data_IF_868656693448
#
_entry.id   IF_868656693448
#
_cell.length_a   1.000
_cell.length_b   1.000
_cell.length_c   1.000
_cell.angle_alpha   90.00
_cell.angle_beta   90.00
_cell.angle_gamma   90.00
#
_symmetry.space_group_name_H-M   'P 1'
#
loop_
_entity.id
_entity.type
_entity.pdbx_description
1 polymer ?
#
# COMPACT_ATOMS: atom_id res chain seq x y z
N UNK A 1 35.04 -32.04 -20.80
CA UNK A 1 35.60 -30.59 -22.06
C UNK A 1 34.57 -30.83 -23.45
N UNK A 2 34.16 -30.06 -24.01
CA UNK A 2 33.29 -29.78 -24.88
C UNK A 2 32.26 -28.54 -24.67
N UNK A 3 32.43 -27.39 -25.45
CA UNK A 3 33.34 -26.84 -26.38
C UNK A 3 31.63 -26.27 -27.19
N UNK A 4 31.84 -24.82 -27.44
CA UNK A 4 31.28 -23.67 -28.41
C UNK A 4 29.66 -23.25 -28.37
N UNK A 5 28.57 -22.40 -27.67
CA UNK A 5 29.51 -20.74 -29.17
C UNK A 5 28.24 -21.24 -29.98
N UNK A 6 27.19 -20.27 -29.73
CA UNK A 6 26.60 -19.44 -30.69
C UNK A 6 25.38 -18.41 -29.93
N UNK A 7 26.68 -17.47 -30.06
CA UNK A 7 25.62 -16.23 -29.59
C UNK A 7 24.90 -15.72 -31.00
N UNK A 8 23.34 -15.38 -30.77
CA UNK A 8 22.42 -14.75 -31.49
C UNK A 8 21.91 -13.38 -31.42
N UNK A 9 22.83 -11.90 -31.48
CA UNK A 9 22.57 -11.06 -31.41
C UNK A 9 21.11 -10.17 -31.57
N UNK A 10 20.46 -10.15 -31.64
CA UNK A 10 18.75 -9.52 -32.38
C UNK A 10 18.86 -7.84 -31.68
N UNK A 11 19.06 -7.27 -32.93
CA UNK A 11 19.02 -5.89 -32.69
C UNK A 11 17.72 -5.48 -33.01
N UNK A 12 17.16 -4.96 -31.74
CA UNK A 12 15.44 -4.54 -32.13
C UNK A 12 16.07 -3.14 -32.40
N UNK A 13 15.16 -2.68 -33.78
CA UNK A 13 15.07 -1.22 -34.29
C UNK A 13 14.22 -0.54 -33.42
N UNK A 14 14.11 0.81 -32.16
CA UNK A 14 12.79 1.46 -31.79
C UNK A 14 12.60 2.35 -33.14
N UNK A 15 11.21 1.88 -33.57
CA UNK A 15 10.39 3.08 -33.74
C UNK A 15 9.80 4.10 -33.17
N UNK A 16 10.47 5.25 -33.03
CA UNK A 16 10.25 6.49 -31.97
C UNK A 16 9.03 7.02 -32.90
N UNK A 17 8.07 7.17 -32.43
CA UNK A 17 7.08 7.96 -33.12
C UNK A 17 6.32 9.32 -32.30
N UNK A 18 6.92 10.03 -32.26
CA UNK A 18 6.86 11.55 -31.77
C UNK A 18 5.61 12.31 -32.14
N UNK A 19 4.76 12.41 -31.35
CA UNK A 19 3.90 13.15 -31.35
C UNK A 19 3.30 14.64 -30.50
N UNK A 20 3.10 15.27 -31.41
CA UNK A 20 2.88 16.98 -31.99
C UNK A 20 2.12 17.23 -30.58
N UNK A 21 2.82 18.43 -29.92
CA UNK A 21 1.95 18.93 -28.39
C UNK A 21 0.76 19.20 -28.81
N UNK A 22 -0.36 19.29 -28.06
CA UNK A 22 -1.60 19.97 -28.12
C UNK A 22 -1.27 21.22 -27.50
N UNK A 23 -2.42 22.22 -28.30
CA UNK A 23 -2.63 23.54 -28.32
C UNK A 23 -3.24 24.18 -26.89
N UNK A 24 -2.83 25.44 -26.25
CA UNK A 24 -2.43 25.37 -25.18
C UNK A 24 -4.39 26.43 -25.64
N UNK A 25 -5.44 26.26 -25.03
CA UNK A 25 -6.52 26.66 -24.55
C UNK A 25 -6.32 28.39 -23.38
N UNK A 26 -6.52 29.55 -24.55
CA UNK A 26 -6.44 30.67 -23.42
C UNK A 26 -7.32 31.01 -22.43
N UNK A 27 -7.62 31.21 -21.01
CA UNK A 27 -8.29 31.31 -20.26
C UNK A 27 -9.40 32.89 -21.12
N UNK A 28 -10.49 32.76 -20.57
CA UNK A 28 -11.66 33.64 -20.83
C UNK A 28 -11.61 34.20 -19.30
N UNK A 29 -11.52 35.32 -19.69
CA UNK A 29 -11.87 36.87 -18.66
C UNK A 29 -13.14 37.07 -18.76
N UNK A 30 -14.08 36.78 -17.66
CA UNK A 30 -15.47 37.48 -17.02
C UNK A 30 -15.08 38.36 -16.54
N UNK A 31 -15.45 39.98 -17.14
CA UNK A 31 -15.45 41.42 -16.65
C UNK A 31 -17.03 41.14 -15.64
N UNK A 32 -16.93 42.20 -15.01
CA UNK A 32 -17.85 42.61 -13.49
C UNK A 32 -19.06 43.52 -14.17
N UNK A 33 -20.17 43.68 -13.64
CA UNK A 33 -21.42 44.82 -14.15
C UNK A 33 -21.44 44.61 -12.27
N UNK A 34 -21.56 45.86 -11.91
CA UNK A 34 -21.81 46.86 -11.09
C UNK A 34 -23.03 47.19 -11.01
N UNK A 35 -24.13 47.93 -9.96
CA UNK A 35 -24.59 48.18 -9.07
C UNK A 35 -26.25 48.17 -9.49
N UNK A 36 -27.13 48.46 -8.61
CA UNK A 36 -28.10 49.41 -8.19
C UNK A 36 -29.07 49.01 -6.76
N UNK A 37 -28.99 49.13 -5.62
CA UNK A 37 -29.35 50.40 -4.80
C UNK A 37 -30.85 50.20 -4.40
N UNK A 38 -31.00 50.74 -3.46
CA UNK A 38 -32.43 50.88 -2.41
C UNK A 38 -33.75 49.99 -2.30
N UNK A 39 -34.18 49.66 -1.37
CA UNK A 39 -34.15 50.17 -0.08
C UNK A 39 -36.55 50.11 0.71
N UNK A 40 -37.12 49.98 1.33
CA UNK A 40 -36.47 49.51 2.97
C UNK A 40 -37.00 48.59 3.84
N UNK A 41 -36.72 48.23 5.04
CA UNK A 41 -36.95 47.97 6.37
C UNK A 41 -38.12 46.99 6.69
N UNK A 42 -37.48 46.08 7.16
CA UNK A 42 -38.74 44.84 8.02
C UNK A 42 -38.43 43.70 8.95
N UNK A 43 -37.60 44.17 9.82
CA UNK A 43 -37.73 43.39 10.93
C UNK A 43 -37.65 41.70 10.95
N UNK A 44 -36.54 40.73 11.75
CA UNK A 44 -36.38 39.85 12.84
C UNK A 44 -35.32 39.22 12.40
N UNK A 45 -34.76 38.88 13.07
CA UNK A 45 -34.35 37.39 13.90
C UNK A 45 -32.90 37.25 13.54
N UNK A 46 -31.86 37.60 14.00
CA UNK A 46 -30.99 37.02 14.08
C UNK A 46 -30.97 35.45 14.47
N UNK A 47 -30.54 34.41 13.68
CA UNK A 47 -30.52 32.83 13.78
C UNK A 47 -29.16 32.72 13.57
N UNK A 48 -28.32 32.35 14.15
CA UNK A 48 -26.88 31.99 14.12
C UNK A 48 -27.26 30.59 13.17
N UNK A 49 -26.18 30.73 12.20
CA UNK A 49 -25.67 30.20 11.23
C UNK A 49 -25.11 29.17 11.64
N UNK A 50 -25.46 27.89 11.81
CA UNK A 50 -25.25 26.54 12.70
C UNK A 50 -24.45 25.97 11.32
N UNK A 51 -23.09 26.33 11.82
CA UNK A 51 -22.41 26.11 10.43
C UNK A 51 -22.35 24.37 10.19
N UNK A 52 -22.98 23.64 9.05
CA UNK A 52 -22.54 22.19 9.34
C UNK A 52 -21.21 21.69 9.36
N UNK A 53 -20.80 21.62 10.68
CA UNK A 53 -19.68 20.95 10.64
C UNK A 53 -19.41 19.52 10.12
N UNK A 54 -18.55 19.06 9.35
CA UNK A 54 -18.72 17.48 8.53
C UNK A 54 -18.68 16.70 9.34
N UNK A 55 -19.20 15.38 9.87
CA UNK A 55 -19.08 14.68 10.89
C UNK A 55 -17.68 13.86 10.19
N UNK A 56 -16.69 14.26 11.17
CA UNK A 56 -15.55 12.88 11.55
C UNK A 56 -15.62 11.53 11.10
N UNK A 57 -15.46 11.55 9.98
CA UNK A 57 -15.97 9.44 9.48
C UNK A 57 -15.43 8.69 10.60
N UNK A 58 -16.37 8.12 11.35
CA UNK A 58 -16.32 6.80 12.36
C UNK A 58 -15.10 6.08 11.91
N UNK A 59 -13.84 5.92 11.90
CA UNK A 59 -12.87 4.86 12.25
C UNK A 59 -12.87 3.43 13.13
N UNK A 60 -13.46 2.27 12.72
CA UNK A 60 -13.44 1.54 13.24
C UNK A 60 -11.95 1.10 13.76
N UNK A 61 -12.46 -0.05 15.12
CA UNK A 61 -11.18 -0.49 15.39
C UNK A 61 -11.09 -1.96 15.31
N UNK A 62 -9.65 -2.39 15.12
CA UNK A 62 -9.93 -4.01 15.15
C UNK A 62 -9.04 -4.59 15.85
N UNK A 63 -9.02 -5.68 17.06
CA UNK A 63 -7.78 -6.46 17.33
C UNK A 63 -7.37 -7.07 15.95
N UNK A 64 -6.03 -6.80 15.29
CA UNK A 64 -5.89 -6.91 14.20
C UNK A 64 -4.33 -8.10 14.92
N UNK A 65 -4.49 -8.33 16.00
CA UNK A 65 -3.77 -9.50 16.45
C UNK A 65 -4.27 -11.17 16.36
N UNK A 66 -5.47 -11.39 16.92
CA UNK A 66 -6.37 -12.23 16.80
C UNK A 66 -6.48 -13.21 15.04
N UNK A 67 -6.51 -12.21 14.29
CA UNK A 67 -6.91 -13.17 12.96
C UNK A 67 -5.35 -13.10 12.16
N UNK A 68 -4.19 -12.32 12.23
CA UNK A 68 -3.16 -11.83 12.38
C UNK A 68 -2.65 -13.35 12.44
N UNK A 69 -2.13 -13.73 13.77
CA UNK A 69 -1.41 -14.67 14.52
C UNK A 69 -1.52 -16.15 13.35
N UNK A 70 -2.62 -16.79 13.86
CA UNK A 70 -3.08 -18.35 12.76
C UNK A 70 -2.10 -18.02 10.85
N UNK A 71 -2.43 -16.94 10.65
CA UNK A 71 -1.62 -16.25 9.63
C UNK A 71 -0.13 -16.93 9.22
N UNK A 72 0.71 -16.07 10.68
CA UNK A 72 1.60 -15.77 10.78
C UNK A 72 2.37 -17.34 10.90
N UNK A 73 1.56 -17.62 11.93
CA UNK A 73 2.25 -19.31 12.39
C UNK A 73 1.69 -20.19 10.88
N UNK A 74 0.84 -20.26 10.41
CA UNK A 74 1.27 -21.18 9.35
C UNK A 74 2.16 -20.96 8.51
N UNK A 75 2.22 -19.58 8.16
CA UNK A 75 3.27 -19.06 6.93
C UNK A 75 4.76 -19.91 7.65
N UNK A 76 4.97 -19.43 8.66
CA UNK A 76 6.33 -19.72 9.47
C UNK A 76 6.58 -21.61 9.16
N UNK A 77 5.36 -22.34 9.52
CA UNK A 77 5.55 -23.81 8.91
C UNK A 77 5.85 -24.44 7.72
N UNK A 78 5.55 -23.38 6.78
CA UNK A 78 5.83 -23.87 5.23
C UNK A 78 6.75 -24.74 5.02
N UNK A 79 7.07 -25.54 4.88
CA UNK A 79 8.23 -26.19 4.46
C UNK A 79 9.28 -25.66 3.19
N UNK A 80 10.79 -26.00 3.19
CA UNK A 80 11.76 -25.00 2.60
C UNK A 80 11.75 -23.76 2.95
N UNK A 81 10.69 -23.22 4.37
CA UNK A 81 11.25 -21.81 4.66
C UNK A 81 12.56 -22.31 5.60
N UNK A 82 14.15 -21.47 4.89
CA UNK A 82 14.92 -21.34 6.36
C UNK A 82 14.82 -20.17 7.74
N UNK A 83 15.10 -21.04 8.83
CA UNK A 83 15.49 -20.13 10.18
C UNK A 83 16.25 -18.78 9.83
N UNK A 84 15.90 -17.83 10.20
CA UNK A 84 16.95 -16.75 9.80
C UNK A 84 16.90 -16.30 9.21
N UNK A 85 15.86 -16.68 8.14
CA UNK A 85 15.81 -15.59 6.72
C UNK A 85 15.56 -13.91 7.02
N UNK A 86 15.90 -13.31 6.11
CA UNK A 86 15.54 -11.60 6.22
C UNK A 86 13.81 -11.41 5.42
N UNK A 87 13.56 -10.75 6.41
CA UNK A 87 11.52 -10.42 5.67
C UNK A 87 11.51 -8.79 5.60
N UNK A 88 11.41 -8.88 4.20
CA UNK A 88 10.81 -7.53 4.21
C UNK A 88 9.11 -7.62 4.41
N UNK A 89 8.61 -6.62 5.22
CA UNK A 89 7.27 -6.42 5.41
C UNK A 89 6.51 -5.33 4.99
N UNK A 90 5.73 -5.18 4.10
CA UNK A 90 5.60 -4.19 3.42
C UNK A 90 3.99 -3.59 4.39
N UNK A 91 3.54 -2.17 4.21
CA UNK A 91 2.70 -1.33 4.74
C UNK A 91 0.95 -2.59 4.53
N UNK A 92 0.44 -2.90 5.74
CA UNK A 92 -0.75 -3.39 4.98
C UNK A 92 -1.85 -3.06 4.38
N UNK A 93 -2.51 -3.23 3.36
CA UNK A 93 -3.15 -2.33 2.42
C UNK A 93 -4.59 -2.90 2.80
N UNK A 94 -4.93 -1.74 2.38
CA UNK A 94 -6.91 -1.48 2.79
C UNK A 94 -7.58 -1.35 1.54
N UNK A 95 -8.16 -2.41 1.11
CA UNK A 95 -8.42 -2.69 -0.30
C UNK A 95 -10.45 -2.92 0.25
N UNK A 96 -10.67 -2.20 1.36
CA UNK A 96 -12.20 -2.19 2.07
C UNK A 96 -12.96 -1.06 1.43
N UNK A 97 -14.24 -1.25 1.25
CA UNK A 97 -15.13 -0.31 1.25
C UNK A 97 -15.00 1.01 2.17
N UNK A 98 -14.36 0.90 3.23
CA UNK A 98 -14.26 2.14 4.37
C UNK A 98 -12.67 2.31 4.69
N UNK A 99 -12.74 2.72 6.06
CA UNK A 99 -11.15 3.41 6.53
C UNK A 99 -11.47 2.86 7.61
N UNK A 100 -9.72 2.04 7.53
CA UNK A 100 -9.43 0.92 8.71
C UNK A 100 -8.08 1.41 9.20
N UNK A 101 -7.77 1.26 10.35
CA UNK A 101 -6.43 1.53 10.67
C UNK A 101 -5.45 0.91 10.62
N UNK A 102 -4.57 0.93 9.08
CA UNK A 102 -3.80 -0.09 8.73
C UNK A 102 -2.42 0.29 9.24
N UNK A 103 -2.17 1.36 9.93
CA UNK A 103 -0.77 1.53 10.31
C UNK A 103 -0.76 0.48 11.69
N UNK A 104 -2.06 0.57 12.82
CA UNK A 104 -2.02 -0.63 13.95
C UNK A 104 -2.02 -1.62 13.68
N UNK A 105 -2.55 -2.05 12.29
CA UNK A 105 -2.38 -3.64 11.35
C UNK A 105 -1.00 -4.19 11.09
N UNK A 106 -0.22 -3.24 10.45
CA UNK A 106 0.91 -3.30 10.15
C UNK A 106 2.06 -3.07 11.49
N UNK A 107 1.73 -2.63 12.66
CA UNK A 107 2.82 -2.59 13.63
C UNK A 107 2.50 -4.11 14.64
N UNK A 108 1.20 -4.49 14.23
CA UNK A 108 0.37 -5.57 15.07
C UNK A 108 1.21 -6.89 14.02
N UNK A 109 1.01 -6.50 13.11
CA UNK A 109 1.80 -7.91 12.16
C UNK A 109 3.58 -8.13 12.49
N UNK A 110 3.91 -6.84 12.48
CA UNK A 110 5.41 -6.47 13.21
C UNK A 110 5.92 -7.21 14.49
N UNK A 111 4.74 -6.80 15.25
CA UNK A 111 5.26 -7.55 16.42
C UNK A 111 5.02 -9.04 16.60
N UNK A 112 3.59 -9.67 15.93
CA UNK A 112 3.80 -10.84 15.87
C UNK A 112 4.88 -11.61 15.31
N UNK A 113 5.41 -10.86 14.45
CA UNK A 113 6.38 -11.54 12.90
C UNK A 113 7.87 -11.70 14.22
N UNK A 114 8.04 -10.56 14.86
CA UNK A 114 9.47 -10.36 15.96
C UNK A 114 9.43 -11.27 16.55
N UNK A 115 8.21 -12.09 17.08
CA UNK A 115 8.10 -12.91 18.69
C UNK A 115 8.51 -14.61 18.00
N UNK A 116 8.28 -14.51 16.42
CA UNK A 116 8.02 -16.11 16.19
C UNK A 116 9.53 -16.53 15.92
N UNK A 117 10.62 -15.58 16.30
CA UNK A 117 11.76 -16.67 15.76
C UNK A 117 12.50 -16.67 14.52
N UNK A 118 11.44 -16.74 13.57
CA UNK A 118 11.37 -17.57 12.66
C UNK A 118 12.28 -16.40 11.26
N UNK A 119 11.84 -15.03 11.36
CA UNK A 119 12.65 -14.15 10.24
C UNK A 119 13.28 -13.04 10.86
N UNK A 120 14.34 -12.77 10.20
CA UNK A 120 14.72 -11.28 10.54
C UNK A 120 14.55 -9.97 9.97
N UNK A 121 13.81 -9.22 10.73
CA UNK A 121 12.62 -8.05 10.25
C UNK A 121 13.47 -7.10 9.57
N UNK A 122 13.55 -6.50 8.73
CA UNK A 122 14.22 -5.21 7.97
C UNK A 122 13.38 -4.11 9.03
N UNK A 123 13.93 -3.25 9.16
CA UNK A 123 13.31 -1.98 10.43
C UNK A 123 13.02 -0.58 9.15
N UNK A 124 11.76 -0.26 9.84
CA UNK A 124 11.22 1.09 9.18
C UNK A 124 12.77 1.72 9.08
N UNK A 125 13.21 1.97 9.62
CA UNK A 125 14.39 3.11 9.37
C UNK A 125 15.32 2.56 8.57
N UNK A 126 15.87 1.64 8.11
CA UNK A 126 16.28 0.72 7.10
C UNK A 126 15.14 0.81 5.61
N UNK A 127 14.21 0.17 6.13
CA UNK A 127 12.96 0.19 4.72
C UNK A 127 13.13 1.55 4.12
N UNK A 128 12.91 3.03 5.04
CA UNK A 128 12.89 4.71 4.40
C UNK A 128 13.95 5.17 3.85
N UNK A 129 15.38 4.55 4.36
CA UNK A 129 16.97 4.72 3.88
C UNK A 129 16.76 3.72 1.80
N UNK A 130 16.30 2.59 2.08
CA UNK A 130 16.35 2.00 0.96
C UNK A 130 15.35 2.53 -0.05
N UNK A 131 14.11 3.13 0.33
CA UNK A 131 13.00 3.94 -0.30
C UNK A 131 12.96 5.03 -0.91
N UNK A 132 14.65 5.62 -0.69
CA UNK A 132 14.61 7.01 -0.58
C UNK A 132 15.95 6.61 -1.55
N UNK A 133 16.46 5.52 -1.19
CA UNK A 133 17.68 5.64 -2.36
C UNK A 133 17.50 4.72 -3.72
N UNK A 134 16.12 4.12 -3.50
CA UNK A 134 15.68 3.72 -5.19
C UNK A 134 14.39 4.78 -5.77
N UNK A 135 14.19 6.24 -4.98
CA UNK A 135 13.59 7.24 -5.66
C UNK A 135 12.24 6.20 -5.28
N UNK A 136 11.78 5.56 -4.03
CA UNK A 136 10.65 5.08 -3.89
C UNK A 136 9.89 6.32 -3.03
N UNK A 137 8.41 6.55 -3.42
CA UNK A 137 7.52 7.45 -2.09
C UNK A 137 7.64 6.73 -0.88
N UNK A 138 8.09 7.26 0.49
CA UNK A 138 7.99 6.86 1.25
C UNK A 138 6.33 6.54 1.77
N UNK A 139 5.31 7.14 1.32
CA UNK A 139 4.22 6.51 1.61
C UNK A 139 3.81 5.66 0.11
N UNK A 140 4.48 5.30 -1.01
CA UNK A 140 4.02 4.26 -1.39
C UNK A 140 4.28 2.92 -1.30
N UNK A 141 3.18 2.14 -1.39
CA UNK A 141 2.54 0.85 -0.42
C UNK A 141 3.34 -0.57 -2.14
N UNK A 142 3.89 -1.25 -1.58
CA UNK A 142 5.02 -1.93 -2.59
C UNK A 142 3.97 -2.68 -3.44
N UNK A 143 3.20 -2.07 -3.97
CA UNK A 143 2.01 -3.15 -4.87
C UNK A 143 2.48 -3.54 -6.00
N UNK A 144 3.39 -2.62 -6.56
CA UNK A 144 4.29 -3.50 -7.37
C UNK A 144 5.29 -4.62 -7.33
N UNK A 145 5.26 -5.58 -7.59
CA UNK A 145 6.50 -6.96 -7.68
C UNK A 145 7.32 -5.78 -8.02
N UNK A 146 7.46 -5.37 -9.32
CA UNK A 146 8.82 -5.08 -9.37
C UNK A 146 9.72 -4.41 -8.34
N UNK A 147 9.05 -3.46 -7.85
CA UNK A 147 9.75 -2.23 -6.81
C UNK A 147 10.62 -3.70 -5.76
N UNK A 148 8.77 -4.31 -5.32
CA UNK A 148 9.42 -5.19 -4.11
C UNK A 148 10.76 -5.88 -4.18
N UNK A 149 10.55 -6.56 -5.57
CA UNK A 149 11.62 -7.17 -5.96
C UNK A 149 13.00 -6.28 -5.69
N UNK A 150 12.95 -5.22 -6.42
CA UNK A 150 14.20 -4.59 -5.86
C UNK A 150 14.87 -3.55 -4.98
N UNK A 151 13.60 -3.60 -3.92
CA UNK A 151 13.86 -3.26 -2.36
C UNK A 151 14.50 -4.31 -1.89
N UNK A 152 14.15 -5.57 -1.94
CA UNK A 152 14.17 -6.69 -1.34
C UNK A 152 15.52 -6.95 -1.23
N UNK A 153 16.17 -7.23 -3.08
CA UNK A 153 17.13 -7.10 -3.51
C UNK A 153 18.22 -6.09 -2.56
N UNK A 154 18.16 -4.83 -2.97
CA UNK A 154 19.04 -3.80 -2.09
C UNK A 154 19.01 -4.22 -0.62
N UNK A 155 17.95 -4.25 -0.18
CA UNK A 155 17.92 -4.71 1.59
C UNK A 155 18.62 -6.09 1.77
N UNK A 156 18.40 -7.11 0.79
CA UNK A 156 19.11 -8.28 0.95
C UNK A 156 18.27 -9.13 1.71
N UNK A 157 16.95 -9.12 1.27
CA UNK A 157 16.00 -9.68 1.75
C UNK A 157 15.75 -10.98 1.11
N UNK A 158 15.32 -11.90 1.78
CA UNK A 158 14.77 -13.08 0.72
C UNK A 158 13.66 -13.60 0.79
N UNK A 159 12.73 -12.72 1.60
CA UNK A 159 11.01 -12.81 1.47
C UNK A 159 10.70 -11.02 1.68
N UNK A 160 9.51 -10.87 0.82
CA UNK A 160 8.62 -10.18 0.94
C UNK A 160 7.38 -10.42 1.65
N UNK A 161 7.24 -9.99 2.64
CA UNK A 161 5.43 -10.97 3.24
C UNK A 161 4.43 -9.43 2.61
N UNK A 162 3.22 -9.64 1.92
CA UNK A 162 2.24 -8.83 1.50
C UNK A 162 1.35 -9.15 2.28
N UNK A 163 0.72 -7.93 2.41
CA UNK A 163 -0.59 -7.86 3.95
C UNK A 163 -1.84 -7.31 2.60
N UNK A 164 -3.01 -7.41 3.21
CA UNK A 164 -4.16 -6.98 2.31
C UNK A 164 -5.30 -7.17 3.06
N UNK A 165 -6.24 -5.96 3.46
CA UNK A 165 -7.72 -6.41 4.03
C UNK A 165 -8.55 -5.90 2.82
N UNK A 166 -9.32 -6.91 1.92
CA UNK A 166 -10.44 -6.79 1.16
C UNK A 166 -12.12 -6.84 1.63
N UNK A 167 -12.39 -7.22 0.54
CA UNK A 167 -14.09 -7.17 0.81
C UNK A 167 -14.86 -5.73 1.57
N UNK A 168 -16.06 -6.01 2.39
CA UNK A 168 -16.79 -5.56 3.05
C UNK A 168 -15.91 -4.94 4.45
N UNK A 169 -15.96 -3.87 4.84
CA UNK A 169 -15.64 -3.05 5.93
C UNK A 169 -16.23 -3.96 7.41
N UNK A 170 -17.55 -4.39 7.48
CA UNK A 170 -18.41 -5.00 8.13
C UNK A 170 -17.83 -6.26 8.06
N UNK A 171 -17.11 -7.20 7.05
CA UNK A 171 -16.98 -8.68 7.10
C UNK A 171 -15.44 -8.68 5.87
N UNK A 172 -14.84 -7.89 6.90
CA UNK A 172 -13.30 -7.68 6.15
C UNK A 172 -12.61 -9.08 6.26
N UNK A 173 -11.83 -9.48 4.90
CA UNK A 173 -10.74 -10.64 4.86
C UNK A 173 -9.67 -10.04 4.52
N UNK A 174 -9.06 -10.87 5.60
CA UNK A 174 -7.20 -10.52 5.73
C UNK A 174 -6.61 -11.72 4.54
N UNK A 175 -5.82 -10.87 3.25
CA UNK A 175 -5.00 -11.93 2.59
C UNK A 175 -3.23 -11.74 2.98
N UNK A 176 -2.42 -12.82 3.07
CA UNK A 176 -1.38 -12.65 3.05
C UNK A 176 -0.48 -13.65 2.15
N UNK A 177 0.19 -12.84 1.47
CA UNK A 177 1.47 -13.53 0.34
C UNK A 177 2.41 -13.69 0.66
N UNK A 178 3.33 -14.32 1.05
CA UNK A 178 4.79 -14.63 0.77
C UNK A 178 5.84 -14.73 -0.51
N UNK A 179 6.29 -13.88 -0.97
CA UNK A 179 6.81 -13.97 -1.93
C UNK A 179 8.50 -13.64 -1.78
N UNK A 180 8.98 -14.88 -2.79
CA UNK A 180 10.45 -15.17 -2.76
C UNK A 180 10.94 -13.99 -3.54
N UNK A 181 12.22 -13.32 -2.93
CA UNK A 181 12.46 -12.33 -3.71
C UNK A 181 13.65 -12.74 -4.80
N UNK A 182 14.11 -13.51 -5.16
CA UNK A 182 15.25 -14.71 -6.24
C UNK A 182 14.50 -14.30 -7.19
N UNK A 183 13.45 -15.18 -7.69
CA UNK A 183 12.44 -15.64 -8.58
C UNK A 183 10.79 -14.46 -8.59
N UNK A 184 10.21 -13.62 -7.76
CA UNK A 184 9.33 -13.07 -7.58
C UNK A 184 8.15 -14.01 -7.51
N UNK A 185 7.68 -15.52 -6.92
CA UNK A 185 7.15 -16.49 -7.06
C UNK A 185 6.97 -16.28 -5.61
N UNK A 186 5.81 -16.25 -5.58
CA UNK A 186 4.65 -16.53 -4.21
C UNK A 186 4.72 -17.93 -3.61
N UNK A 187 5.13 -18.16 -2.92
CA UNK A 187 5.64 -19.33 -2.37
C UNK A 187 4.64 -19.98 -0.96
N UNK A 188 4.39 -19.01 -0.44
CA UNK A 188 2.91 -19.09 0.19
C UNK A 188 2.05 -18.19 0.47
N UNK A 189 0.97 -18.76 0.53
CA UNK A 189 -0.62 -17.78 0.41
C UNK A 189 -1.64 -18.62 1.10
N UNK A 190 -2.27 -17.29 2.54
CA UNK A 190 -3.45 -17.70 3.00
C UNK A 190 -4.05 -16.54 3.19
N UNK A 191 -5.28 -16.90 3.66
CA UNK A 191 -6.83 -15.71 4.21
C UNK A 191 -7.34 -16.31 5.12
N UNK A 192 -7.93 -15.31 6.16
CA UNK A 192 -8.76 -15.40 6.86
C UNK A 192 -9.98 -13.93 6.99
N UNK A 193 -10.92 -14.91 7.74
CA UNK A 193 -12.02 -13.26 7.56
C UNK A 193 -12.03 -13.15 9.03
N UNK A 194 -12.36 -12.00 9.10
CA UNK A 194 -12.22 -10.96 10.46
C UNK A 194 -13.78 -11.12 10.80
N UNK A 195 -13.83 -11.96 12.12
CA UNK A 195 -14.81 -11.81 13.06
C UNK A 195 -15.29 -10.97 13.38
N UNK A 196 -15.81 -9.31 13.26
CA UNK A 196 -16.28 -9.07 14.76
C UNK A 196 -16.38 -9.32 15.83
N UNK A 197 -15.71 -8.72 16.42
CA UNK A 197 -16.02 -9.13 18.35
C UNK A 197 -17.67 -8.76 18.12
N UNK A 198 -18.56 -9.59 18.73
CA UNK A 198 -20.24 -9.05 19.19
C UNK A 198 -20.03 -7.72 20.12
#
# INVERSE_FOLDING_TARGET
MKKYLLSASIVFLLASCAQPPAKIGRPSKSEPSTVSTDSPEGISSESAEIGIVPLTPKIKSFDWSVPMKPLVENMSQTKDLPNGSVLLVDTVKNNTNGLLQIEKATESLLHILSSNNTFFLISANQLAKAKTALGISKQDNLSSRSKAIALGRYLKAEYVLYTDVSDDIQSPVINMELMLVKTGEIIWSDNIAMTLAP
#
